data_IF_313301276449
#
_entry.id   IF_313301276449
#
_cell.length_a   1.000
_cell.length_b   1.000
_cell.length_c   1.000
_cell.angle_alpha   90.00
_cell.angle_beta   90.00
_cell.angle_gamma   90.00
#
_symmetry.space_group_name_H-M   'P 1'
#
loop_
_entity.id
_entity.type
_entity.pdbx_description
1 polymer ?
#
# COMPACT_ATOMS: atom_id res chain seq x y z
N UNK A 1 1.24 5.46 6.50
CA UNK A 1 -0.55 5.42 7.30
C UNK A 1 -0.48 6.48 6.92
N UNK A 2 -2.15 6.53 6.85
CA UNK A 2 -2.85 7.39 6.82
C UNK A 2 -2.65 8.13 8.57
N UNK A 3 -2.58 8.96 8.93
CA UNK A 3 -2.84 10.19 9.71
C UNK A 3 -3.90 11.14 10.29
N UNK A 4 -4.02 11.15 11.51
CA UNK A 4 -4.55 12.38 11.79
C UNK A 4 -3.70 13.20 12.88
N UNK A 5 -4.53 14.86 12.75
CA UNK A 5 -3.86 15.73 13.61
C UNK A 5 -4.60 15.32 15.34
N UNK A 6 -4.64 15.73 16.12
CA UNK A 6 -5.37 15.70 17.59
C UNK A 6 -5.80 16.79 17.59
N UNK A 7 -6.16 17.45 17.20
CA UNK A 7 -7.11 19.01 16.61
C UNK A 7 -8.51 18.38 16.42
N UNK A 8 -8.12 17.22 15.15
CA UNK A 8 -9.30 16.81 14.37
C UNK A 8 -10.66 16.28 14.99
N UNK A 9 -11.96 16.60 14.25
CA UNK A 9 -12.83 16.24 15.33
C UNK A 9 -13.16 14.71 15.02
N UNK A 10 -13.80 13.88 16.27
CA UNK A 10 -14.15 12.62 16.25
C UNK A 10 -15.23 12.40 15.30
N UNK A 11 -15.75 13.09 14.41
CA UNK A 11 -16.52 12.98 13.30
C UNK A 11 -15.68 12.79 12.03
N UNK A 12 -14.86 14.21 11.75
CA UNK A 12 -13.57 14.08 10.35
C UNK A 12 -13.17 12.54 10.73
N UNK A 13 -12.29 12.26 12.42
CA UNK A 13 -11.84 10.91 11.93
C UNK A 13 -12.45 9.40 11.79
N UNK A 14 -14.07 9.50 12.34
CA UNK A 14 -14.82 8.48 11.68
C UNK A 14 -15.43 8.30 9.72
N UNK A 15 -15.17 9.90 9.33
CA UNK A 15 -15.00 9.84 7.56
C UNK A 15 -14.37 9.14 7.31
N UNK A 16 -12.66 8.91 7.58
CA UNK A 16 -11.33 8.77 7.36
C UNK A 16 -11.36 7.66 7.72
N UNK A 17 -12.08 7.00 8.42
CA UNK A 17 -12.29 5.19 8.87
C UNK A 17 -12.86 4.85 8.13
N UNK A 18 -14.13 5.17 7.64
CA UNK A 18 -15.09 4.65 6.97
C UNK A 18 -14.82 4.89 5.03
N UNK A 19 -14.26 5.95 4.62
CA UNK A 19 -13.28 6.00 3.43
C UNK A 19 -12.92 5.16 3.24
N UNK A 20 -11.41 5.00 3.81
CA UNK A 20 -10.47 4.22 3.61
C UNK A 20 -10.23 2.62 4.20
N UNK A 21 -11.74 2.68 4.74
CA UNK A 21 -11.97 0.91 5.53
C UNK A 21 -10.95 0.43 6.29
N UNK A 22 -10.49 1.58 7.38
CA UNK A 22 -9.26 1.23 8.51
C UNK A 22 -9.94 1.46 9.99
N UNK A 23 -9.17 0.96 10.90
CA UNK A 23 -9.75 0.24 12.03
C UNK A 23 -9.12 1.61 13.48
N UNK A 24 -7.63 1.89 12.98
CA UNK A 24 -7.28 2.92 13.42
C UNK A 24 -5.89 3.78 12.56
N UNK A 25 -5.66 4.70 13.61
CA UNK A 25 -4.90 5.80 13.28
C UNK A 25 -4.01 6.59 13.96
N UNK A 26 -2.62 6.21 13.42
CA UNK A 26 -1.76 7.44 14.30
C UNK A 26 -2.24 8.56 14.23
N UNK A 27 -2.27 8.92 15.28
CA UNK A 27 -2.20 10.52 15.94
C UNK A 27 -1.03 11.50 15.89
N UNK A 28 -0.48 12.65 15.01
CA UNK A 28 0.83 13.10 14.66
C UNK A 28 0.42 14.29 14.98
N UNK A 29 1.62 14.95 15.68
CA UNK A 29 1.69 16.78 15.93
C UNK A 29 2.33 17.21 14.00
N UNK A 30 2.38 18.83 14.39
CA UNK A 30 2.66 19.18 13.32
C UNK A 30 3.97 18.84 12.98
N UNK A 31 4.84 18.81 13.59
CA UNK A 31 6.11 18.19 13.55
C UNK A 31 6.32 16.34 12.93
N UNK A 32 5.30 16.17 12.91
CA UNK A 32 5.12 14.43 12.16
C UNK A 32 5.43 13.77 13.68
N UNK A 33 5.59 14.43 14.62
CA UNK A 33 5.82 13.19 16.21
C UNK A 33 4.54 12.19 16.39
N UNK A 34 4.65 10.92 16.56
CA UNK A 34 3.49 10.25 17.18
C UNK A 34 2.89 11.37 18.58
N UNK A 35 1.87 11.29 18.99
CA UNK A 35 1.42 11.79 19.83
C UNK A 35 0.64 10.58 20.25
N UNK A 36 -0.32 9.74 19.52
CA UNK A 36 -1.02 8.92 20.26
C UNK A 36 -1.48 8.05 18.99
N UNK A 37 -2.54 7.03 19.39
CA UNK A 37 -3.50 6.32 18.41
C UNK A 37 -4.71 6.37 18.63
N UNK A 38 -5.94 6.72 17.56
CA UNK A 38 -6.94 6.72 17.76
C UNK A 38 -7.83 4.66 17.27
N UNK A 39 -8.69 4.20 17.49
CA UNK A 39 -8.96 2.87 16.82
C UNK A 39 -10.13 2.87 17.27
N UNK A 40 -10.66 2.01 16.46
CA UNK A 40 -12.50 1.68 16.45
C UNK A 40 -12.76 1.66 17.79
N UNK A 41 -12.30 1.09 18.40
CA UNK A 41 -12.68 0.85 20.12
C UNK A 41 -12.62 2.21 21.05
N UNK A 42 -12.10 3.09 20.72
CA UNK A 42 -12.15 4.84 20.97
C UNK A 42 -13.35 5.38 20.48
N UNK A 43 -13.68 5.00 19.07
CA UNK A 43 -14.65 5.72 18.29
C UNK A 43 -16.00 5.13 18.82
N UNK A 44 -15.94 3.73 19.11
CA UNK A 44 -17.40 3.07 18.99
C UNK A 44 -18.29 3.29 19.71
N UNK A 45 -18.25 3.97 20.69
CA UNK A 45 -19.41 4.46 21.61
C UNK A 45 -19.39 5.93 22.07
N UNK A 46 -18.52 6.76 20.71
CA UNK A 46 -18.21 8.01 21.76
C UNK A 46 -19.39 8.68 20.74
N UNK A 47 -19.87 9.72 21.94
CA UNK A 47 -21.42 10.32 21.17
C UNK A 47 -21.25 11.77 21.40
N UNK A 48 -20.09 12.34 21.63
CA UNK A 48 -19.73 13.81 21.30
C UNK A 48 -18.85 13.74 19.98
N UNK A 49 -19.19 14.09 19.00
CA UNK A 49 -18.84 13.70 17.75
C UNK A 49 -17.69 14.88 17.17
N UNK A 50 -17.91 16.51 17.97
CA UNK A 50 -17.31 17.84 17.64
C UNK A 50 -16.42 17.96 18.55
N UNK A 51 -16.06 16.54 19.65
CA UNK A 51 -14.89 17.27 20.77
C UNK A 51 -13.30 16.27 19.50
N UNK A 52 -12.53 17.29 20.13
CA UNK A 52 -10.90 16.95 19.23
C UNK A 52 -10.60 15.59 19.42
N UNK A 53 -9.84 14.33 18.46
CA UNK A 53 -9.41 13.21 19.11
C UNK A 53 -8.42 12.90 19.86
N UNK A 54 -8.00 14.19 20.72
CA UNK A 54 -6.69 14.48 21.96
C UNK A 54 -7.55 13.37 22.90
N UNK A 55 -8.96 14.00 23.11
CA UNK A 55 -9.92 13.37 24.22
C UNK A 55 -10.01 11.93 24.58
N UNK A 56 -9.58 11.75 23.62
CA UNK A 56 -10.64 10.02 23.33
C UNK A 56 -8.87 8.78 23.09
N UNK A 57 -8.43 9.54 22.19
CA UNK A 57 -7.09 8.79 21.68
C UNK A 57 -6.23 8.02 22.54
N UNK A 58 -5.27 6.95 22.85
CA UNK A 58 -4.48 6.27 23.33
C UNK A 58 -3.38 7.19 23.30
N UNK A 59 -2.76 7.98 24.47
CA UNK A 59 -2.00 8.97 24.84
C UNK A 59 -0.42 8.36 24.31
N UNK A 60 0.57 9.31 24.08
CA UNK A 60 1.96 8.89 23.54
C UNK A 60 2.62 7.71 24.94
N UNK A 61 2.00 8.00 25.96
CA UNK A 61 2.82 7.63 27.22
C UNK A 61 2.44 5.98 27.59
N UNK A 62 1.61 5.88 26.37
CA UNK A 62 0.38 4.40 26.46
C UNK A 62 0.94 3.35 25.55
N UNK A 63 1.67 4.09 24.60
CA UNK A 63 1.68 3.83 23.16
C UNK A 63 2.84 2.60 23.14
N UNK A 64 2.60 1.08 22.83
CA UNK A 64 3.57 0.23 22.36
C UNK A 64 3.99 0.18 21.09
N UNK A 65 5.46 0.68 20.83
CA UNK A 65 5.74 1.28 19.65
C UNK A 65 7.38 0.28 19.28
N UNK A 66 7.58 -0.06 17.89
CA UNK A 66 8.69 -1.12 17.71
C UNK A 66 9.46 0.17 16.97
N UNK A 67 11.09 -0.37 17.04
CA UNK A 67 11.62 0.87 16.33
C UNK A 67 11.63 0.82 14.70
N UNK A 68 12.39 1.77 13.68
CA UNK A 68 12.67 1.21 12.59
C UNK A 68 13.57 0.20 12.40
N UNK A 69 13.73 -0.74 11.72
CA UNK A 69 14.06 -1.96 11.71
C UNK A 69 13.83 -2.94 12.26
N UNK A 70 13.13 -2.73 13.38
CA UNK A 70 12.61 -3.74 14.13
C UNK A 70 12.04 -5.08 13.23
N UNK A 71 12.65 -6.59 13.91
CA UNK A 71 12.42 -7.72 13.19
C UNK A 71 10.37 -7.93 13.67
N UNK A 72 9.72 -8.77 12.40
CA UNK A 72 8.40 -8.97 12.39
C UNK A 72 8.15 -9.49 13.82
N UNK A 73 9.09 -11.02 14.40
CA UNK A 73 8.93 -11.75 15.61
C UNK A 73 8.97 -10.69 16.62
N UNK A 74 9.76 -9.49 16.76
CA UNK A 74 9.80 -8.24 17.64
C UNK A 74 8.35 -7.74 18.08
N UNK A 75 7.78 -7.38 16.67
CA UNK A 75 6.44 -6.81 16.64
C UNK A 75 5.49 -7.52 17.09
N UNK A 76 5.08 -9.24 16.31
CA UNK A 76 4.78 -9.87 17.00
C UNK A 76 4.31 -10.31 18.78
N UNK A 77 5.52 -10.62 19.41
CA UNK A 77 5.87 -10.52 20.81
C UNK A 77 5.18 -9.28 21.46
N UNK A 78 5.01 -8.45 21.12
CA UNK A 78 4.50 -6.94 21.52
C UNK A 78 3.03 -7.29 21.58
N UNK A 79 2.54 -7.74 20.17
CA UNK A 79 1.26 -7.30 19.75
C UNK A 79 0.56 -8.31 20.97
N UNK A 80 1.24 -9.73 21.23
CA UNK A 80 0.67 -11.22 21.56
C UNK A 80 0.56 -10.58 23.19
N UNK A 81 1.34 -9.40 23.69
CA UNK A 81 1.90 -9.53 25.22
C UNK A 81 1.17 -8.33 25.84
N UNK A 82 0.59 -7.56 24.58
CA UNK A 82 -0.27 -6.12 25.13
C UNK A 82 -1.38 -6.48 24.81
N UNK A 83 -1.90 -7.31 23.97
CA UNK A 83 -2.87 -7.70 23.16
C UNK A 83 -3.60 -7.05 22.21
N UNK A 84 -2.33 -6.77 21.75
CA UNK A 84 -2.64 -5.58 20.53
C UNK A 84 -3.65 -5.89 19.29
N UNK A 85 -3.98 -4.72 18.39
CA UNK A 85 -3.83 -5.80 16.83
C UNK A 85 -3.01 -5.11 16.07
N UNK A 86 -2.05 -3.88 16.59
CA UNK A 86 -1.55 -3.22 15.89
C UNK A 86 -0.29 -2.72 16.33
N UNK A 87 0.92 -2.52 16.09
CA UNK A 87 2.16 -1.93 16.69
C UNK A 87 2.44 -0.47 15.78
N UNK A 88 3.03 0.63 15.95
CA UNK A 88 3.28 2.00 15.37
C UNK A 88 5.22 1.20 14.89
N UNK A 89 5.69 1.82 14.17
CA UNK A 89 6.74 2.01 14.01
C UNK A 89 7.57 3.74 13.77
N UNK A 90 8.32 3.79 14.71
CA UNK A 90 8.85 4.69 15.00
C UNK A 90 10.06 4.98 14.96
N UNK A 91 11.05 6.18 14.55
CA UNK A 91 12.10 6.57 14.49
C UNK A 91 12.97 7.32 16.39
N UNK A 92 13.99 7.12 16.23
CA UNK A 92 14.53 7.89 17.46
C UNK A 92 14.23 9.43 17.81
N UNK A 93 13.23 9.80 17.36
CA UNK A 93 13.03 11.45 17.74
C UNK A 93 11.37 11.24 17.55
N UNK A 94 10.71 9.80 17.36
CA UNK A 94 9.32 9.40 17.68
C UNK A 94 8.21 9.92 16.61
N UNK A 95 8.84 10.00 15.32
CA UNK A 95 8.86 10.12 14.05
C UNK A 95 7.57 8.78 13.46
N UNK A 96 6.45 8.77 12.81
CA UNK A 96 5.63 7.51 12.46
C UNK A 96 6.34 7.28 11.08
N UNK A 97 6.78 6.07 11.59
CA UNK A 97 7.57 5.21 10.22
C UNK A 97 6.92 4.15 9.33
N UNK A 98 6.15 3.71 10.05
CA UNK A 98 5.03 2.56 9.86
C UNK A 98 4.34 1.82 10.71
N UNK A 99 3.52 1.56 10.24
CA UNK A 99 2.79 0.66 11.31
C UNK A 99 2.20 -0.96 10.64
N UNK A 100 2.53 -1.78 11.97
CA UNK A 100 2.28 -3.52 11.64
C UNK A 100 1.27 -3.45 12.35
N UNK A 101 0.69 -4.65 11.95
CA UNK A 101 -0.98 -5.16 12.57
C UNK A 101 -0.61 -6.64 12.17
N UNK A 102 -1.77 -7.35 13.40
CA UNK A 102 -1.96 -8.85 12.96
C UNK A 102 -2.15 -9.53 11.80
N UNK A 103 -2.94 -8.41 10.81
CA UNK A 103 -3.29 -8.91 9.69
C UNK A 103 -1.93 -9.02 8.74
N UNK A 104 -1.33 -8.09 8.98
CA UNK A 104 0.33 -8.14 8.09
C UNK A 104 1.07 -9.61 8.02
N UNK A 105 0.99 -9.49 9.64
CA UNK A 105 2.28 -11.14 10.41
C UNK A 105 0.91 -11.99 9.49
N UNK A 106 0.12 -12.33 9.79
CA UNK A 106 -0.98 -13.28 9.73
C UNK A 106 -0.61 -13.61 8.04
N UNK A 107 -0.99 -12.47 7.21
CA UNK A 107 -0.84 -12.90 5.79
C UNK A 107 0.63 -13.09 5.07
N UNK A 108 1.82 -13.08 5.93
CA UNK A 108 3.18 -12.67 5.52
C UNK A 108 3.42 -14.56 6.10
N UNK A 109 2.73 -14.88 6.80
CA UNK A 109 2.88 -16.63 7.34
C UNK A 109 1.93 -17.69 6.12
N UNK A 110 0.63 -16.86 5.74
CA UNK A 110 -0.01 -17.65 4.52
C UNK A 110 0.38 -17.20 3.56
N UNK A 111 1.14 -16.33 2.94
CA UNK A 111 1.47 -16.25 1.55
C UNK A 111 3.09 -15.99 1.83
N UNK A 112 3.83 -16.65 2.15
CA UNK A 112 5.47 -16.78 2.13
C UNK A 112 6.36 -16.48 0.63
N UNK A 113 5.19 -17.02 -0.40
CA UNK A 113 5.67 -16.79 -2.02
C UNK A 113 5.49 -15.47 -2.01
N UNK A 114 4.47 -14.38 -1.56
CA UNK A 114 3.67 -13.30 -2.58
C UNK A 114 5.03 -12.60 -2.90
N UNK A 115 4.62 -11.89 -4.41
CA UNK A 115 5.63 -11.01 -4.60
C UNK A 115 5.55 -9.87 -4.17
N UNK A 116 6.31 -9.19 -4.21
CA UNK A 116 6.36 -7.94 -3.16
C UNK A 116 7.77 -7.08 -3.62
N UNK A 117 7.47 -6.01 -3.19
CA UNK A 117 8.46 -4.61 -3.98
C UNK A 117 9.85 -4.63 -2.88
N UNK A 118 10.79 -3.74 -3.15
CA UNK A 118 11.68 -3.58 -1.94
C UNK A 118 10.77 -3.01 -0.34
N UNK A 119 9.90 -2.33 -0.46
CA UNK A 119 8.96 -1.83 0.38
C UNK A 119 7.89 -2.52 1.62
N UNK A 120 8.14 -4.06 0.66
CA UNK A 120 7.36 -5.10 1.45
C UNK A 120 5.78 -5.05 0.62
N UNK A 121 5.42 -4.22 -0.43
CA UNK A 121 4.04 -3.82 -1.07
C UNK A 121 4.37 -4.97 -1.75
N UNK A 122 2.33 -5.76 -2.04
CA UNK A 122 2.42 -6.48 -3.07
C UNK A 122 2.53 -5.90 -4.47
N UNK A 123 3.53 -6.38 -5.06
CA UNK A 123 3.38 -5.83 -6.75
C UNK A 123 1.93 -6.27 -7.25
N UNK A 124 1.61 -5.24 -8.09
CA UNK A 124 0.32 -5.45 -8.75
C UNK A 124 1.00 -4.86 -10.53
N UNK A 125 -0.13 -5.68 -11.43
CA UNK A 125 -0.16 -5.97 -12.25
C UNK A 125 -1.63 -5.31 -13.08
N UNK A 126 -1.86 -5.37 -14.62
CA UNK A 126 -2.69 -4.20 -14.83
C UNK A 126 -2.89 -4.73 -16.86
N UNK A 127 -4.23 -5.09 -16.95
CA UNK A 127 -3.97 -5.46 -18.26
C UNK A 127 -4.24 -4.55 -18.98
N UNK A 128 -3.92 -4.39 -20.34
CA UNK A 128 -4.71 -3.17 -21.43
C UNK A 128 -4.06 -4.07 -22.63
N UNK A 129 -5.03 -3.15 -23.86
CA UNK A 129 -4.76 -3.77 -25.23
C UNK A 129 -4.22 -3.01 -26.14
N UNK A 130 -4.59 -2.99 -27.20
CA UNK A 130 -3.81 -2.28 -28.62
C UNK A 130 -4.89 -0.96 -29.20
N UNK A 131 -5.95 -1.05 -28.47
CA UNK A 131 -6.72 -0.06 -29.14
C UNK A 131 -6.50 1.64 -28.83
N UNK A 132 -7.24 2.15 -29.24
CA UNK A 132 -7.10 3.89 -28.88
C UNK A 132 -7.84 4.38 -27.31
N UNK A 133 -7.01 5.07 -26.40
CA UNK A 133 -6.52 5.30 -25.02
C UNK A 133 -5.91 4.73 -24.59
N UNK A 134 -5.34 3.66 -25.42
CA UNK A 134 -4.56 2.40 -24.09
C UNK A 134 -3.05 3.57 -23.59
N UNK A 135 -2.56 4.36 -24.18
CA UNK A 135 -1.42 5.08 -23.92
C UNK A 135 -1.83 5.77 -22.91
N UNK A 136 -3.29 6.77 -22.79
CA UNK A 136 -3.74 7.44 -21.49
C UNK A 136 -3.83 6.56 -20.49
N UNK A 137 -4.54 5.27 -20.29
CA UNK A 137 -4.74 4.27 -19.80
C UNK A 137 -2.88 3.41 -19.13
N UNK A 138 -2.06 3.52 -19.44
CA UNK A 138 -1.18 3.18 -18.90
C UNK A 138 -0.29 4.10 -18.77
N UNK A 139 -0.54 5.58 -18.94
CA UNK A 139 0.14 6.76 -17.71
C UNK A 139 -0.84 6.89 -16.76
N UNK A 140 -1.54 6.33 -17.02
CA UNK A 140 -2.95 6.88 -15.47
C UNK A 140 -2.43 5.53 -14.34
N UNK A 141 -1.66 4.06 -15.00
CA UNK A 141 -1.17 3.38 -14.12
C UNK A 141 -0.42 3.49 -13.65
N UNK A 142 1.00 3.94 -14.59
CA UNK A 142 2.18 4.49 -14.38
C UNK A 142 1.73 5.35 -13.13
N UNK A 143 1.56 6.61 -13.33
CA UNK A 143 0.62 7.03 -12.17
C UNK A 143 0.55 6.81 -10.70
N UNK A 144 -0.59 5.61 -11.18
CA UNK A 144 -0.96 4.78 -9.69
C UNK A 144 -0.02 3.77 -9.40
N UNK A 145 1.48 3.72 -9.73
CA UNK A 145 2.58 3.15 -9.68
C UNK A 145 2.19 1.37 -9.52
N UNK A 146 1.87 0.76 -11.15
CA UNK A 146 1.77 0.08 -11.40
C UNK A 146 3.31 -0.78 -11.67
N UNK A 147 3.32 -1.97 -11.44
CA UNK A 147 4.28 -2.66 -11.29
C UNK A 147 4.64 -3.49 -12.97
N UNK A 148 3.70 -4.16 -13.31
CA UNK A 148 3.59 -4.73 -14.08
C UNK A 148 2.34 -4.57 -15.31
N UNK A 149 2.80 -4.41 -16.52
CA UNK A 149 1.69 -3.87 -17.92
C UNK A 149 1.87 -5.14 -18.29
N UNK A 150 0.32 -5.62 -18.43
CA UNK A 150 0.22 -7.18 -19.44
C UNK A 150 -0.32 -6.71 -20.76
N UNK A 151 -0.02 -6.87 -22.03
CA UNK A 151 -0.41 -6.07 -23.62
C UNK A 151 -1.08 -7.83 -23.31
N UNK A 152 -2.69 -7.90 -23.34
CA UNK A 152 -3.45 -8.63 -23.58
C UNK A 152 -4.81 -8.65 -24.78
N UNK A 153 -4.13 -9.59 -25.74
CA UNK A 153 -4.73 -9.70 -27.17
C UNK A 153 -4.19 -11.51 -26.96
N UNK A 154 -5.66 -11.46 -28.31
CA UNK A 154 -5.54 -12.94 -28.91
C UNK A 154 -4.77 -13.33 -29.66
N UNK A 155 -4.25 -12.11 -30.17
CA UNK A 155 -2.63 -12.54 -31.35
C UNK A 155 -1.88 -11.57 -30.73
N UNK A 156 -0.62 -12.31 -29.61
CA UNK A 156 0.40 -11.24 -28.94
C UNK A 156 1.60 -11.40 -29.99
N UNK A 157 1.15 -11.92 -32.06
CA UNK A 157 2.64 -11.64 -32.39
C UNK A 157 2.30 -10.50 -33.67
N UNK A 158 1.10 -10.02 -33.16
CA UNK A 158 0.62 -8.58 -34.32
C UNK A 158 1.41 -7.65 -33.93
N UNK A 159 1.37 -6.53 -34.99
CA UNK A 159 2.17 -5.35 -35.18
C UNK A 159 1.71 -4.65 -34.00
N UNK A 160 0.38 -4.17 -33.64
CA UNK A 160 -0.24 -3.77 -32.10
C UNK A 160 0.17 -3.73 -31.24
N UNK A 161 0.92 -5.09 -30.79
CA UNK A 161 1.25 -5.62 -29.93
C UNK A 161 2.56 -4.95 -29.36
N UNK A 162 3.34 -5.42 -30.64
CA UNK A 162 4.62 -4.93 -30.69
C UNK A 162 4.95 -3.75 -30.32
N UNK A 163 4.43 -3.33 -30.87
CA UNK A 163 4.20 -1.34 -31.19
C UNK A 163 3.99 -0.68 -29.67
N UNK A 164 2.86 -1.63 -28.80
CA UNK A 164 2.43 -0.99 -27.76
C UNK A 164 3.89 -1.47 -26.67
N UNK A 165 4.12 -2.62 -26.94
CA UNK A 165 5.23 -3.52 -25.71
C UNK A 165 6.21 -2.25 -25.99
N UNK A 166 6.69 -2.30 -27.23
CA UNK A 166 8.07 -1.04 -27.41
C UNK A 166 8.22 0.51 -26.80
N UNK A 167 6.37 0.74 -27.34
CA UNK A 167 6.04 2.23 -26.47
C UNK A 167 6.06 2.44 -24.95
N UNK A 168 5.72 0.85 -24.17
CA UNK A 168 5.18 0.93 -22.92
C UNK A 168 6.98 1.14 -22.25
N UNK A 169 7.63 0.05 -23.08
CA UNK A 169 9.64 0.16 -22.57
C UNK A 169 10.42 1.57 -22.76
N UNK A 170 9.83 2.39 -23.62
CA UNK A 170 10.49 3.47 -24.00
C UNK A 170 10.11 4.79 -22.96
N UNK A 171 8.77 4.72 -23.23
CA UNK A 171 8.17 5.70 -22.48
C UNK A 171 8.26 5.13 -20.69
N UNK A 172 8.20 3.98 -20.13
CA UNK A 172 7.77 3.60 -18.53
C UNK A 172 8.88 2.17 -18.80
N UNK A 173 10.01 2.34 -18.83
CA UNK A 173 11.40 2.05 -18.44
C UNK A 173 11.28 0.74 -17.53
N UNK A 174 10.71 1.46 -15.86
CA UNK A 174 10.90 0.58 -14.74
C UNK A 174 9.48 -0.25 -14.58
N UNK A 175 9.14 -0.54 -15.85
CA UNK A 175 7.26 -1.13 -15.57
C UNK A 175 7.74 -2.41 -16.52
N UNK A 176 7.59 -3.51 -16.03
CA UNK A 176 7.50 -4.88 -16.25
C UNK A 176 6.15 -4.92 -17.17
N UNK A 177 6.68 -6.04 -18.47
CA UNK A 177 5.92 -5.98 -19.55
C UNK A 177 5.96 -7.17 -19.95
N UNK A 178 4.27 -7.67 -20.45
CA UNK A 178 3.93 -9.12 -20.57
C UNK A 178 3.15 -8.64 -21.64
N UNK A 179 4.01 -9.62 -23.35
CA UNK A 179 2.83 -9.23 -23.90
C UNK A 179 2.23 -10.70 -24.71
N UNK A 180 1.18 -10.66 -24.87
CA UNK A 180 0.34 -12.27 -24.91
C UNK A 180 -1.09 -12.05 -25.84
N UNK A 181 -1.55 -13.25 -25.88
CA UNK A 181 -1.07 -14.78 -26.16
C UNK A 181 -0.03 -15.01 -27.09
N UNK A 182 0.92 -15.73 -27.16
CA UNK A 182 2.04 -16.53 -28.27
C UNK A 182 1.77 -17.86 -27.87
N UNK A 183 2.13 -18.16 -28.97
CA UNK A 183 2.44 -20.01 -29.32
C UNK A 183 3.56 -20.11 -30.08
N UNK A 184 4.44 -19.26 -30.49
CA UNK A 184 5.31 -19.30 -31.43
C UNK A 184 6.88 -19.23 -31.17
N UNK A 185 8.15 -19.27 -30.97
CA UNK A 185 9.31 -19.12 -30.54
C UNK A 185 9.52 -17.59 -31.09
N UNK A 186 8.92 -17.88 -32.80
CA UNK A 186 9.15 -16.11 -33.68
C UNK A 186 8.74 -15.16 -32.95
N UNK A 187 7.18 -15.38 -32.60
CA UNK A 187 6.56 -14.47 -31.44
C UNK A 187 7.59 -14.02 -30.01
N UNK A 188 7.53 -15.15 -29.47
CA UNK A 188 8.60 -15.14 -28.43
C UNK A 188 10.11 -13.95 -28.76
N UNK A 189 10.54 -14.50 -29.57
CA UNK A 189 11.80 -13.58 -29.81
C UNK A 189 11.13 -11.78 -30.39
N UNK A 190 9.96 -11.82 -31.39
CA UNK A 190 10.00 -10.59 -31.93
C UNK A 190 9.41 -9.51 -30.43
N UNK A 191 9.05 -9.89 -29.18
CA UNK A 191 8.82 -9.29 -28.42
C UNK A 191 9.99 -9.03 -27.47
N UNK A 192 10.68 -10.12 -27.15
CA UNK A 192 11.68 -9.91 -26.52
C UNK A 192 12.59 -8.74 -27.12
N UNK A 193 12.77 -8.55 -28.84
CA UNK A 193 13.24 -7.85 -29.41
C UNK A 193 12.79 -6.14 -29.17
N UNK A 194 11.30 -6.05 -28.88
CA UNK A 194 10.61 -4.76 -28.33
C UNK A 194 11.06 -4.30 -26.86
N UNK A 195 11.60 -4.99 -26.10
CA UNK A 195 12.19 -4.65 -25.06
C UNK A 195 11.56 -5.18 -23.83
#
# INVERSE_FOLDING_TARGET
PITVSPMMTVRDVLEITRQYRISGLPVIDKAGKVVGIVTNRDLRFETNLDQPVKSIMTPKKRLVTVKEGASVEEAKELIRTHRLERVLVIDDEFHLRGLITVKDILKSTEHPLANKDASGRLRAGAAVGVGAGTEERVELLAEAGVDVVVVDTAHGHSQGVLDRVKWVKKNFPQIEVIGGNIATADAARALVDMG
#
